data_IF_706162266218
#
_entry.id   IF_706162266218
#
_cell.length_a   1.000
_cell.length_b   1.000
_cell.length_c   1.000
_cell.angle_alpha   90.00
_cell.angle_beta   90.00
_cell.angle_gamma   90.00
#
_symmetry.space_group_name_H-M   'P 1'
#
loop_
_entity.id
_entity.type
_entity.pdbx_description
1 polymer ?
#
# COMPACT_ATOMS: atom_id res chain seq x y z
N UNK A 1 -15.40 8.31 7.19
CA UNK A 1 -15.42 9.49 6.40
C UNK A 1 -14.36 9.18 5.76
N UNK A 2 -14.27 10.02 4.48
CA UNK A 2 -12.92 9.74 3.71
C UNK A 2 -12.23 10.77 3.19
N UNK A 3 -10.98 11.33 3.10
CA UNK A 3 -10.60 12.32 2.28
C UNK A 3 -10.46 11.98 0.86
N UNK A 4 -10.64 12.57 0.12
CA UNK A 4 -10.65 12.71 -1.78
C UNK A 4 -10.22 13.94 -1.66
N UNK A 5 -9.23 13.88 -3.17
CA UNK A 5 -8.89 15.15 -3.77
C UNK A 5 -9.94 15.08 -5.16
N UNK A 6 -10.70 16.48 -5.62
CA UNK A 6 -11.65 16.17 -6.43
C UNK A 6 -10.92 16.65 -7.71
N UNK A 7 -10.90 15.10 -8.27
CA UNK A 7 -10.74 15.34 -10.00
C UNK A 7 -10.69 16.90 -10.97
N UNK A 8 -12.08 17.18 -10.42
CA UNK A 8 -12.44 18.29 -11.00
C UNK A 8 -11.50 19.66 -10.47
N UNK A 9 -12.04 19.96 -9.63
CA UNK A 9 -11.87 21.71 -8.83
C UNK A 9 -10.11 21.37 -8.44
N UNK A 10 -9.67 20.42 -7.56
CA UNK A 10 -8.58 19.66 -7.43
C UNK A 10 -8.22 19.96 -5.83
N UNK A 11 -9.50 20.30 -5.14
CA UNK A 11 -9.32 20.60 -3.80
C UNK A 11 -9.41 19.53 -2.87
N UNK A 12 -9.26 19.75 -2.01
CA UNK A 12 -9.33 18.27 -0.84
C UNK A 12 -10.37 17.89 -0.03
N UNK A 13 -11.58 17.39 -0.33
CA UNK A 13 -12.66 17.63 0.63
C UNK A 13 -12.81 15.94 1.64
N UNK A 14 -13.61 16.33 2.61
CA UNK A 14 -13.22 14.93 3.49
C UNK A 14 -15.02 14.74 3.60
N UNK A 15 -15.06 13.42 3.09
CA UNK A 15 -16.27 13.06 2.74
C UNK A 15 -17.23 12.65 3.87
N UNK A 16 -18.92 12.54 4.07
CA UNK A 16 -19.44 11.87 4.96
C UNK A 16 -19.50 10.55 4.43
N UNK A 17 -19.58 9.29 5.10
CA UNK A 17 -19.86 8.12 5.12
C UNK A 17 -21.21 7.62 4.28
N UNK A 18 -21.90 8.62 4.68
CA UNK A 18 -23.76 8.87 3.73
C UNK A 18 -23.15 8.89 2.48
N UNK A 19 -22.46 9.68 2.09
CA UNK A 19 -22.19 10.04 0.53
C UNK A 19 -21.12 9.18 -0.02
N UNK A 20 -20.77 8.01 0.30
CA UNK A 20 -19.73 6.88 -0.15
C UNK A 20 -20.80 6.14 -0.10
N UNK A 21 -20.61 5.11 -0.95
CA UNK A 21 -21.16 4.08 -2.06
C UNK A 21 -19.96 3.15 -2.88
N UNK A 22 -20.05 1.51 -2.41
CA UNK A 22 -19.31 0.54 -2.88
C UNK A 22 -20.07 0.52 -4.18
N UNK A 23 -19.01 0.25 -5.20
CA UNK A 23 -19.36 -0.24 -6.30
C UNK A 23 -19.12 -1.73 -6.91
N UNK A 24 -17.84 -2.05 -6.12
CA UNK A 24 -17.14 -3.23 -6.77
C UNK A 24 -16.45 -3.82 -5.69
N UNK A 25 -16.56 -4.69 -5.23
CA UNK A 25 -15.45 -5.02 -4.53
C UNK A 25 -14.42 -6.19 -5.32
N UNK A 26 -13.05 -5.85 -4.89
CA UNK A 26 -11.87 -6.43 -5.63
C UNK A 26 -11.18 -6.90 -4.46
N UNK A 27 -10.47 -8.19 -5.12
CA UNK A 27 -9.88 -9.13 -3.64
C UNK A 27 -8.72 -7.90 -3.45
N UNK A 28 -8.19 -6.78 -4.15
CA UNK A 28 -7.04 -6.24 -3.32
C UNK A 28 -7.10 -4.66 -2.86
N UNK A 29 -8.39 -3.91 -3.40
CA UNK A 29 -8.93 -2.83 -2.87
C UNK A 29 -10.84 -2.90 -2.93
N UNK A 30 -11.53 -1.69 -2.65
CA UNK A 30 -12.92 -1.66 -2.91
C UNK A 30 -13.19 -0.26 -3.89
N UNK A 31 -13.73 -0.25 -5.02
CA UNK A 31 -13.88 1.00 -5.65
C UNK A 31 -15.01 1.46 -4.92
N UNK A 32 -15.50 2.50 -4.28
CA UNK A 32 -16.26 3.85 -4.11
C UNK A 32 -16.68 4.50 -4.66
N UNK A 33 -17.75 4.69 -5.52
CA UNK A 33 -18.42 6.17 -5.41
C UNK A 33 -18.92 7.06 -4.52
N UNK A 34 -17.86 8.25 -4.70
CA UNK A 34 -18.09 9.42 -3.58
C UNK A 34 -19.08 10.67 -4.18
N UNK A 35 -19.67 11.15 -3.82
CA UNK A 35 -20.45 12.47 -4.24
C UNK A 35 -19.92 13.60 -3.77
N UNK A 36 -18.99 14.24 -4.43
CA UNK A 36 -18.38 15.37 -4.24
C UNK A 36 -18.67 16.35 -3.69
N UNK A 37 -18.98 16.96 -2.50
CA UNK A 37 -19.50 18.20 -2.16
C UNK A 37 -19.43 19.66 -3.23
N UNK A 38 -17.54 19.73 -3.41
CA UNK A 38 -17.38 20.79 -4.21
C UNK A 38 -17.63 21.28 -5.72
N UNK A 39 -17.83 20.03 -6.24
CA UNK A 39 -18.24 19.75 -7.79
C UNK A 39 -19.82 19.18 -8.35
N UNK A 40 -20.19 18.81 -7.07
CA UNK A 40 -21.72 18.25 -7.49
C UNK A 40 -21.66 16.46 -8.11
N UNK A 41 -20.38 16.06 -8.28
CA UNK A 41 -20.18 15.12 -9.61
C UNK A 41 -19.85 14.00 -8.13
N UNK A 42 -20.04 12.60 -9.00
CA UNK A 42 -19.68 11.27 -8.96
C UNK A 42 -18.54 10.75 -9.21
N UNK A 43 -17.22 10.50 -8.09
CA UNK A 43 -16.17 9.77 -8.50
C UNK A 43 -15.61 8.84 -8.06
N UNK A 44 -15.03 7.98 -8.74
CA UNK A 44 -14.56 6.25 -8.18
C UNK A 44 -13.17 6.78 -7.68
N UNK A 45 -13.49 6.17 -6.68
CA UNK A 45 -11.68 5.81 -6.08
C UNK A 45 -11.70 4.31 -5.56
N UNK A 46 -10.39 4.18 -5.46
CA UNK A 46 -9.94 2.94 -5.18
C UNK A 46 -9.63 2.96 -3.31
N UNK A 47 -9.91 2.47 -2.35
CA UNK A 47 -9.87 2.35 -1.02
C UNK A 47 -8.91 1.10 -0.48
N UNK A 48 -7.91 0.99 -1.31
CA UNK A 48 -7.21 -0.64 -1.44
C UNK A 48 -5.29 -0.22 -1.56
N UNK A 49 -5.32 0.68 -2.31
CA UNK A 49 -4.03 1.46 -2.76
C UNK A 49 -2.90 0.85 -1.53
N UNK A 50 -3.13 1.64 -0.69
CA UNK A 50 -2.47 2.32 0.41
C UNK A 50 -1.74 0.50 0.97
N UNK A 51 -2.95 -0.76 0.91
CA UNK A 51 -2.76 -1.92 1.41
C UNK A 51 -1.87 -2.84 0.47
N UNK A 52 -1.63 -2.35 -1.07
CA UNK A 52 -0.83 -2.69 -1.72
C UNK A 52 0.78 -2.10 -1.76
N UNK A 53 0.90 -1.02 -1.43
CA UNK A 53 1.87 -0.45 -0.95
C UNK A 53 2.67 -0.71 0.27
N UNK A 54 1.39 -1.26 1.20
CA UNK A 54 2.40 -1.45 2.91
C UNK A 54 3.02 -3.09 2.08
N UNK A 55 2.07 -3.78 1.55
CA UNK A 55 2.47 -5.18 1.13
C UNK A 55 3.80 -5.40 0.20
N UNK A 56 4.03 -4.25 -0.64
CA UNK A 56 5.18 -4.39 -1.55
C UNK A 56 6.42 -3.59 -0.81
N UNK A 57 6.00 -3.01 0.66
CA UNK A 57 7.37 -2.48 1.61
C UNK A 57 7.76 -3.35 2.27
N UNK A 58 6.69 -4.18 2.97
CA UNK A 58 7.06 -5.81 3.52
C UNK A 58 7.85 -6.63 2.77
N UNK A 59 7.26 -7.09 1.70
CA UNK A 59 7.94 -7.61 0.43
C UNK A 59 9.34 -7.60 0.46
N UNK A 60 9.48 -6.34 -0.07
CA UNK A 60 11.05 -5.73 0.19
C UNK A 60 11.96 -5.66 0.92
N UNK A 61 11.21 -5.60 2.55
CA UNK A 61 11.94 -5.73 3.70
C UNK A 61 12.01 -7.16 3.92
N UNK A 62 11.22 -8.04 3.59
CA UNK A 62 11.47 -9.56 4.01
C UNK A 62 12.83 -10.28 2.87
N UNK A 63 12.79 -9.45 1.70
CA UNK A 63 13.84 -9.78 0.73
C UNK A 63 15.19 -9.63 1.46
N UNK A 64 15.41 -8.02 1.87
CA UNK A 64 16.43 -7.57 2.08
C UNK A 64 17.10 -8.17 3.25
N UNK A 65 16.14 -8.97 4.27
CA UNK A 65 16.67 -9.65 5.83
C UNK A 65 16.84 -10.86 4.83
N UNK A 66 16.18 -11.77 4.16
CA UNK A 66 17.08 -12.90 3.53
C UNK A 66 18.32 -12.83 2.91
N UNK A 67 18.28 -11.52 2.30
CA UNK A 67 19.79 -11.61 1.69
C UNK A 67 20.98 -11.21 2.64
N UNK A 68 20.66 -10.12 3.58
CA UNK A 68 21.34 -10.06 5.30
C UNK A 68 21.49 -11.43 5.93
N UNK A 69 20.99 -12.51 5.84
CA UNK A 69 20.86 -13.43 6.53
C UNK A 69 21.29 -14.78 5.62
N UNK A 70 21.65 -14.87 4.20
CA UNK A 70 22.03 -15.42 3.22
C UNK A 70 23.68 -14.74 3.60
N UNK A 71 24.17 -14.09 3.87
CA UNK A 71 25.50 -13.22 3.81
C UNK A 71 25.90 -13.55 4.97
N UNK A 72 25.41 -13.47 5.85
CA UNK A 72 26.01 -13.89 7.49
C UNK A 72 26.38 -15.51 7.65
N UNK A 73 25.44 -16.01 6.88
CA UNK A 73 25.91 -17.37 6.66
C UNK A 73 27.11 -17.94 5.93
N UNK A 74 26.89 -17.21 4.85
CA UNK A 74 28.07 -17.05 3.89
C UNK A 74 29.52 -17.02 4.84
N UNK A 75 29.60 -15.47 5.39
CA UNK A 75 30.75 -15.07 6.16
C UNK A 75 31.06 -16.32 7.55
N UNK A 76 30.16 -16.55 8.04
CA UNK A 76 30.21 -17.81 9.13
C UNK A 76 31.00 -19.04 8.17
N UNK A 77 30.40 -19.54 7.15
CA UNK A 77 30.96 -20.86 6.65
C UNK A 77 32.44 -20.53 6.41
N UNK A 78 33.09 -19.18 5.55
CA UNK A 78 34.10 -19.22 5.15
C UNK A 78 35.19 -18.44 6.34
N UNK A 79 35.01 -18.40 7.68
CA UNK A 79 35.76 -18.33 9.33
C UNK A 79 35.64 -19.58 9.22
N UNK A 80 35.21 -20.70 9.37
CA UNK A 80 35.07 -22.18 9.91
C UNK A 80 36.38 -22.52 8.73
N UNK A 81 36.50 -22.29 7.04
CA UNK A 81 37.36 -22.86 6.52
C UNK A 81 38.83 -22.23 6.51
N UNK A 82 38.54 -21.33 7.73
CA UNK A 82 40.13 -20.40 7.74
C UNK A 82 40.34 -20.31 8.93
N UNK A 83 40.00 -21.50 10.22
CA UNK A 83 40.00 -22.04 11.09
C UNK A 83 41.18 -23.10 11.10
N UNK A 84 42.83 -22.77 11.50
CA UNK A 84 43.81 -23.82 11.18
C UNK A 84 43.41 -25.03 12.41
N UNK A 85 43.94 -26.48 11.93
CA UNK A 85 43.38 -27.29 13.35
C UNK A 85 44.28 -27.53 14.34
#
# INVERSE_FOLDING_TARGET
>A
MLLITCPVTRTDELVADRRIRSVANHPTHIAVAVECPSCGGTHVFRTGRRWEDRRAELATRAAQQAAVQAATAAAARAARLRQPA
#
